data_IF_115683535059
#
_entry.id   IF_115683535059
#
_cell.length_a   1.000
_cell.length_b   1.000
_cell.length_c   1.000
_cell.angle_alpha   90.00
_cell.angle_beta   90.00
_cell.angle_gamma   90.00
#
_symmetry.space_group_name_H-M   'P 1'
#
loop_
_entity.id
_entity.type
_entity.pdbx_description
1 polymer ?
#
# COMPACT_ATOMS: atom_id res chain seq x y z
N UNK A 1 26.97 34.55 -3.01
CA UNK A 1 27.87 32.68 -3.11
C UNK A 1 27.36 32.08 -4.09
N UNK A 2 28.19 32.53 -5.09
CA UNK A 2 28.12 31.49 -6.56
C UNK A 2 27.81 30.44 -6.80
N UNK A 3 26.73 29.90 -6.60
CA UNK A 3 26.71 28.26 -6.90
C UNK A 3 27.65 27.67 -8.66
N UNK A 4 28.87 27.05 -8.23
CA UNK A 4 29.34 26.59 -9.65
C UNK A 4 28.62 25.34 -10.40
N UNK A 5 28.72 25.29 -12.13
CA UNK A 5 27.59 24.64 -13.15
C UNK A 5 27.76 23.36 -12.21
N UNK A 6 29.31 23.25 -11.66
CA UNK A 6 29.77 20.95 -11.25
C UNK A 6 29.00 20.99 -9.92
N UNK A 7 28.07 21.96 -8.92
CA UNK A 7 27.71 21.33 -8.36
C UNK A 7 26.35 20.40 -8.47
N UNK A 8 26.08 20.42 -9.60
CA UNK A 8 24.92 19.18 -10.20
C UNK A 8 25.35 17.54 -10.03
N UNK A 9 25.59 17.40 -9.09
CA UNK A 9 25.54 15.74 -9.22
C UNK A 9 24.53 15.12 -8.89
N UNK A 10 24.53 14.40 -10.35
CA UNK A 10 23.43 13.39 -10.70
C UNK A 10 23.08 12.29 -9.77
N UNK A 11 22.10 12.87 -9.34
CA UNK A 11 21.19 11.72 -8.82
C UNK A 11 20.58 10.49 -9.65
N UNK A 12 21.24 9.79 -10.49
CA UNK A 12 20.67 8.75 -11.12
C UNK A 12 21.23 7.61 -10.88
N UNK A 13 20.65 7.49 -9.74
CA UNK A 13 20.51 6.17 -8.83
C UNK A 13 19.69 5.88 -8.08
N UNK A 14 18.54 5.94 -7.49
CA UNK A 14 17.51 6.34 -6.82
C UNK A 14 16.44 4.40 -6.93
N UNK A 15 17.30 3.90 -7.55
CA UNK A 15 16.62 2.38 -7.76
C UNK A 15 15.78 2.51 -6.12
N UNK A 16 14.84 2.38 -6.18
CA UNK A 16 13.75 2.32 -4.92
C UNK A 16 13.78 0.64 -4.69
N UNK A 17 15.22 0.33 -3.53
CA UNK A 17 15.04 -1.11 -3.13
C UNK A 17 14.17 -1.30 -1.65
N UNK A 18 13.26 -2.02 -2.00
CA UNK A 18 12.18 -2.63 -0.77
C UNK A 18 12.96 -3.39 0.10
N UNK A 19 13.31 -2.61 1.09
CA UNK A 19 13.59 -3.25 2.65
C UNK A 19 12.88 -3.52 3.06
N UNK A 20 12.06 -4.72 2.48
CA UNK A 20 10.99 -5.22 3.69
C UNK A 20 11.62 -7.18 4.06
N UNK A 21 11.79 -7.41 5.18
CA UNK A 21 12.12 -7.84 6.01
C UNK A 21 10.45 -9.04 6.28
N UNK A 22 10.67 -9.90 5.30
CA UNK A 22 9.31 -10.89 5.60
C UNK A 22 9.91 -12.06 6.74
N UNK A 23 9.46 -12.11 7.69
CA UNK A 23 9.46 -13.22 9.04
C UNK A 23 8.38 -14.27 8.53
N UNK A 24 7.26 -14.51 7.74
CA UNK A 24 6.73 -15.58 7.56
C UNK A 24 6.79 -16.40 6.23
N UNK A 25 7.18 -17.69 6.17
CA UNK A 25 7.72 -18.49 5.97
C UNK A 25 6.52 -19.35 4.79
N UNK A 26 5.75 -18.49 4.43
CA UNK A 26 4.96 -19.09 3.24
C UNK A 26 4.87 -18.85 1.78
N UNK A 27 6.08 -19.13 1.47
CA UNK A 27 6.35 -19.25 -0.45
C UNK A 27 5.70 -17.82 -1.21
N UNK A 28 6.95 -17.19 -1.71
CA UNK A 28 6.63 -16.51 -3.23
C UNK A 28 7.28 -17.68 -4.32
N UNK A 29 6.22 -18.02 -4.81
CA UNK A 29 6.35 -18.97 -6.31
C UNK A 29 6.30 -17.79 -7.29
N UNK A 30 7.06 -17.81 -8.65
CA UNK A 30 7.79 -19.02 -9.15
C UNK A 30 9.44 -18.68 -9.30
N UNK A 31 10.03 -19.87 -9.84
CA UNK A 31 11.51 -19.56 -10.18
C UNK A 31 12.05 -18.26 -10.73
N UNK A 32 13.23 -18.34 -10.08
CA UNK A 32 13.41 -17.00 -10.44
C UNK A 32 12.89 -15.68 -9.95
N UNK A 33 13.46 -15.25 -8.52
CA UNK A 33 12.62 -14.01 -7.83
C UNK A 33 13.24 -12.71 -8.31
N UNK A 34 12.86 -12.52 -9.54
CA UNK A 34 12.51 -11.37 -10.07
C UNK A 34 11.59 -10.56 -10.39
N UNK A 35 11.42 -10.23 -9.58
CA UNK A 35 10.08 -8.76 -9.87
C UNK A 35 10.32 -8.62 -11.63
N UNK A 36 8.88 -8.67 -11.88
CA UNK A 36 9.25 -8.31 -13.55
C UNK A 36 9.63 -6.75 -13.57
N UNK A 37 9.97 -6.81 -14.83
CA UNK A 37 11.34 -5.43 -14.96
C UNK A 37 10.17 -4.54 -15.29
N UNK A 38 8.60 -4.43 -15.54
CA UNK A 38 7.89 -3.68 -15.67
C UNK A 38 6.53 -3.79 -14.48
N UNK A 39 6.95 -4.04 -12.92
CA UNK A 39 5.53 -3.39 -12.46
C UNK A 39 4.33 -2.74 -12.82
N UNK A 40 3.31 -3.22 -13.11
CA UNK A 40 2.09 -2.55 -13.56
C UNK A 40 1.63 -1.75 -12.28
N UNK A 41 1.57 -1.10 -11.79
CA UNK A 41 0.37 -0.54 -10.51
C UNK A 41 -0.67 -1.04 -10.76
N UNK A 42 -1.48 -1.44 -9.64
CA UNK A 42 -3.26 -1.76 -9.76
C UNK A 42 -3.04 0.13 -9.76
N UNK A 43 -4.36 0.36 -10.82
CA UNK A 43 -4.86 1.54 -10.24
C UNK A 43 -6.03 1.11 -9.64
N UNK A 44 -6.20 2.01 -8.34
CA UNK A 44 -7.45 2.19 -7.38
C UNK A 44 -8.32 3.00 -8.14
N UNK A 45 -9.56 1.69 -8.34
CA UNK A 45 -11.06 2.45 -8.68
C UNK A 45 -11.38 3.25 -7.51
N UNK A 46 -11.49 4.18 -6.96
CA UNK A 46 -12.54 4.35 -6.02
C UNK A 46 -13.95 5.32 -6.32
N UNK A 47 -15.21 4.73 -6.62
CA UNK A 47 -16.44 4.99 -6.71
C UNK A 47 -16.74 6.40 -6.43
N UNK A 48 -17.63 7.22 -6.00
CA UNK A 48 -18.43 8.18 -5.52
C UNK A 48 -19.50 7.89 -4.70
N UNK A 49 -19.00 8.00 -3.37
CA UNK A 49 -19.75 7.52 -2.27
C UNK A 49 -20.06 9.01 -1.27
N UNK A 50 -21.61 8.52 -1.25
CA UNK A 50 -22.08 9.35 -0.33
C UNK A 50 -22.11 8.87 1.36
N UNK A 51 -21.90 10.14 2.24
CA UNK A 51 -21.87 9.54 3.58
C UNK A 51 -22.94 9.55 4.53
N UNK A 52 -24.07 8.50 4.55
CA UNK A 52 -25.09 8.42 5.25
C UNK A 52 -24.95 8.02 6.44
N UNK A 53 -24.61 7.34 7.26
CA UNK A 53 -24.57 6.65 8.48
C UNK A 53 -23.13 6.45 9.07
N UNK A 54 -22.63 6.85 10.30
CA UNK A 54 -21.53 6.60 10.94
C UNK A 54 -21.68 5.81 11.82
N UNK A 55 -20.92 4.86 12.51
CA UNK A 55 -20.74 4.79 13.88
C UNK A 55 -20.21 6.13 15.21
N UNK A 56 -20.28 6.00 15.85
CA UNK A 56 -19.62 7.29 17.11
C UNK A 56 -18.30 6.43 16.90
N UNK A 57 -17.16 7.70 17.23
CA UNK A 57 -15.96 7.41 17.76
C UNK A 57 -15.38 5.93 18.45
N UNK A 58 -16.19 5.59 19.34
CA UNK A 58 -16.03 4.91 20.40
C UNK A 58 -16.76 3.24 19.63
N UNK A 59 -17.46 3.91 18.87
CA UNK A 59 -17.83 2.27 18.36
C UNK A 59 -17.40 1.63 17.68
N UNK A 60 -16.86 2.83 16.12
CA UNK A 60 -15.89 2.73 15.17
C UNK A 60 -14.62 2.02 15.24
N UNK A 61 -14.04 2.23 16.71
CA UNK A 61 -12.18 1.68 17.37
C UNK A 61 -13.16 0.38 17.22
N UNK A 62 -14.49 0.18 18.57
CA UNK A 62 -14.37 -1.46 18.83
C UNK A 62 -14.57 -2.18 17.36
N UNK A 63 -15.39 -1.45 16.41
CA UNK A 63 -15.72 -2.82 15.53
C UNK A 63 -14.36 -2.34 14.17
N UNK A 64 -13.72 -1.91 14.76
CA UNK A 64 -12.62 -1.88 13.47
C UNK A 64 -12.65 -0.93 12.05
N UNK A 65 -13.94 -0.41 12.11
CA UNK A 65 -14.55 0.15 10.69
C UNK A 65 -15.42 1.48 11.69
N UNK A 66 -15.09 2.77 10.68
CA UNK A 66 -16.36 3.80 10.76
C UNK A 66 -17.71 3.35 10.06
N UNK A 67 -17.85 2.46 9.10
CA UNK A 67 -18.91 2.23 8.26
C UNK A 67 -19.35 1.27 8.67
N UNK A 68 -20.58 1.26 9.11
CA UNK A 68 -21.66 0.08 9.74
C UNK A 68 -21.81 -0.78 8.37
N UNK A 69 -22.18 -0.61 7.63
CA UNK A 69 -21.75 -1.27 6.14
C UNK A 69 -21.11 -2.89 6.11
N UNK A 70 -19.41 -2.19 6.74
CA UNK A 70 -18.20 -2.84 6.28
C UNK A 70 -18.33 -3.95 7.64
N UNK A 71 -19.33 -3.98 8.58
CA UNK A 71 -18.91 -4.64 9.69
C UNK A 71 -19.35 -6.17 9.06
N UNK A 72 -18.89 -7.26 9.48
CA UNK A 72 -18.88 -8.69 9.02
C UNK A 72 -19.65 -8.99 7.73
N UNK A 73 -19.42 -8.43 7.05
CA UNK A 73 -19.36 -8.70 5.41
C UNK A 73 -18.87 -9.54 4.88
N UNK A 74 -17.61 -9.86 4.94
CA UNK A 74 -16.49 -10.95 4.55
C UNK A 74 -16.47 -12.19 5.40
N UNK A 75 -17.34 -13.32 5.11
CA UNK A 75 -16.75 -14.49 5.74
C UNK A 75 -15.41 -14.87 6.00
N UNK A 76 -15.26 -15.01 7.51
CA UNK A 76 -13.94 -15.47 7.66
C UNK A 76 -13.36 -16.64 7.17
N UNK A 77 -12.33 -17.35 5.87
CA UNK A 77 -12.19 -18.54 5.21
C UNK A 77 -11.93 -19.13 6.99
N UNK A 78 -12.12 -20.89 6.59
CA UNK A 78 -12.04 -21.50 7.28
C UNK A 78 -10.78 -22.52 7.51
#
# INVERSE_FOLDING_TARGET
MRIQPDDFQDDEDRTMFCDCDCDTEEKCLDEEGSMPEQVILAHSYVPWQFYVKAYSPQEALMRGTLFPELFGVYPIPR
#
